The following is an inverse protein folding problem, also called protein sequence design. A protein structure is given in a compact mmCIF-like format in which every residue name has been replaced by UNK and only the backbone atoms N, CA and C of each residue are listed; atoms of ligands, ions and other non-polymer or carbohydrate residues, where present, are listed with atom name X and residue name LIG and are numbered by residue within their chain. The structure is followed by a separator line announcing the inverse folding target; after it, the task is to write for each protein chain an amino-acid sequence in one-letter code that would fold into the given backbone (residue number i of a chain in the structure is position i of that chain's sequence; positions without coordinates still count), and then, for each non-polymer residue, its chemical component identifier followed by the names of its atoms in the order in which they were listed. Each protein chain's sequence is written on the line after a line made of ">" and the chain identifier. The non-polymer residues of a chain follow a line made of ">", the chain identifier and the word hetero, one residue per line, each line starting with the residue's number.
data_IF_284572653516
#
_entry.id   IF_284572653516
#
_cell.length_a   1.000
_cell.length_b   1.000
_cell.length_c   1.000
_cell.angle_alpha   90.00
_cell.angle_beta   90.00
_cell.angle_gamma   90.00
#
_symmetry.space_group_name_H-M   'P 1'
#
loop_
_entity.id
_entity.type
_entity.pdbx_description
1 polymer ?
#
# COMPACT_ATOMS: atom_id res chain seq x y z
N UNK A 1 27.90 -1.54 5.73
CA UNK A 1 25.93 -1.19 5.66
C UNK A 1 25.28 -1.94 4.47
N UNK A 2 24.84 -2.57 3.90
CA UNK A 2 24.07 -2.74 2.88
C UNK A 2 22.74 -2.78 3.08
N UNK A 3 22.22 -1.47 2.47
CA UNK A 3 21.23 -0.86 2.53
C UNK A 3 20.07 -1.81 2.37
N UNK A 4 18.75 -2.01 2.76
CA UNK A 4 17.48 -1.72 1.58
C UNK A 4 17.59 -1.70 0.25
N UNK A 5 17.69 -2.60 -0.42
CA UNK A 5 17.49 -2.28 -1.87
C UNK A 5 15.89 -2.18 -2.22
N UNK A 6 15.05 -1.25 -1.87
CA UNK A 6 13.41 -1.32 -1.70
C UNK A 6 13.58 -0.48 -3.25
N UNK A 7 12.61 -0.74 -4.34
CA UNK A 7 12.49 0.15 -5.72
C UNK A 7 11.02 -0.04 -5.94
N UNK A 8 10.88 1.20 -5.91
CA UNK A 8 9.49 1.52 -6.42
C UNK A 8 9.21 1.14 -7.86
N UNK A 9 7.90 0.45 -8.66
CA UNK A 9 8.27 0.22 -9.92
C UNK A 9 6.57 0.44 -10.43
N UNK A 10 6.45 0.75 -11.38
CA UNK A 10 4.91 0.91 -12.06
C UNK A 10 4.48 -0.65 -12.72
N UNK A 11 3.63 -1.26 -12.12
CA UNK A 11 2.78 -2.30 -13.02
C UNK A 11 2.11 -2.45 -13.70
N UNK A 12 1.81 -2.47 -14.96
CA UNK A 12 1.00 -2.13 -15.83
C UNK A 12 -0.40 -3.12 -15.85
N UNK A 13 -1.62 -2.07 -15.88
CA UNK A 13 -2.56 -3.08 -16.11
C UNK A 13 -2.99 -4.36 -16.90
N UNK A 14 -3.34 -5.16 -16.46
CA UNK A 14 -3.14 -6.70 -17.04
C UNK A 14 -4.42 -7.59 -16.57
N UNK A 15 -4.93 -8.57 -16.83
CA UNK A 15 -5.81 -10.18 -16.84
C UNK A 15 -5.10 -11.06 -16.30
N UNK A 16 -5.72 -10.99 -15.29
CA UNK A 16 -5.97 -12.14 -14.36
C UNK A 16 -6.16 -12.93 -14.20
N UNK A 17 -6.01 -14.90 -14.47
CA UNK A 17 -7.07 -15.48 -14.29
C UNK A 17 -6.68 -16.14 -12.41
N UNK A 18 -7.95 -16.44 -12.10
CA UNK A 18 -8.60 -16.84 -11.10
C UNK A 18 -8.35 -18.26 -10.27
N UNK A 19 -8.15 -18.52 -9.59
CA UNK A 19 -7.89 -19.99 -8.67
C UNK A 19 -9.63 -20.92 -9.55
N UNK A 20 -10.58 -19.71 -9.79
CA UNK A 20 -11.82 -20.29 -10.15
C UNK A 20 -12.11 -20.39 -12.02
N UNK A 21 -10.67 -20.10 -12.78
CA UNK A 21 -11.11 -20.08 -14.07
C UNK A 21 -11.52 -18.88 -14.55
N UNK A 22 -12.51 -18.08 -13.77
CA UNK A 22 -12.42 -16.46 -14.19
C UNK A 22 -11.49 -15.44 -14.97
N UNK A 23 -11.81 -14.60 -15.00
CA UNK A 23 -10.94 -13.65 -15.56
C UNK A 23 -10.90 -12.20 -14.72
N UNK A 24 -10.32 -12.09 -14.44
CA UNK A 24 -10.48 -10.25 -13.64
C UNK A 24 -9.20 -9.32 -13.95
N UNK A 25 -9.95 -7.98 -14.42
CA UNK A 25 -8.88 -7.09 -14.95
C UNK A 25 -8.51 -6.31 -13.71
N UNK A 26 -6.80 -6.23 -13.90
CA UNK A 26 -6.11 -5.67 -12.41
C UNK A 26 -5.55 -4.35 -12.99
N UNK A 27 -5.75 -3.26 -12.05
CA UNK A 27 -5.16 -2.29 -12.54
C UNK A 27 -3.72 -2.12 -13.21
N UNK A 28 -3.45 -0.67 -13.32
CA UNK A 28 -2.18 -0.76 -13.30
C UNK A 28 -1.67 -0.04 -12.22
N UNK A 29 -0.71 -0.32 -11.28
CA UNK A 29 -0.70 0.31 -9.58
C UNK A 29 1.51 0.34 -9.27
N UNK A 30 1.71 1.33 -9.22
CA UNK A 30 2.70 1.59 -8.22
C UNK A 30 2.91 -0.01 -7.05
N UNK A 31 4.54 -0.71 -7.12
CA UNK A 31 4.03 -1.47 -6.21
C UNK A 31 5.90 -1.23 -5.72
N UNK A 32 5.99 -2.06 -4.50
CA UNK A 32 7.30 -2.61 -4.10
C UNK A 32 8.08 -3.44 -4.40
N UNK A 33 9.17 -3.43 -5.55
CA UNK A 33 10.07 -4.87 -5.47
C UNK A 33 11.10 -4.98 -4.37
N UNK A 34 11.41 -5.37 -3.85
CA UNK A 34 12.46 -5.85 -2.62
C UNK A 34 13.32 -6.71 -3.42
N UNK A 35 15.00 -6.44 -3.34
CA UNK A 35 15.85 -7.23 -4.07
C UNK A 35 16.21 -8.03 -2.98
N UNK A 36 17.23 -9.14 -3.97
CA UNK A 36 17.32 -10.32 -2.72
C UNK A 36 18.51 -10.11 -1.78
N UNK A 37 18.85 -8.88 -1.20
CA UNK A 37 19.99 -8.69 -0.73
C UNK A 37 18.85 -8.08 0.76
N UNK A 38 17.90 -8.87 1.42
CA UNK A 38 17.49 -8.06 2.40
C UNK A 38 17.77 -9.01 3.57
N UNK A 39 18.68 -8.38 4.42
CA UNK A 39 19.44 -8.83 5.91
C UNK A 39 18.59 -8.07 6.79
N UNK A 40 18.30 -6.99 6.69
CA UNK A 40 17.58 -6.27 7.86
C UNK A 40 16.46 -5.88 7.53
N UNK A 41 15.49 -6.77 9.22
CA UNK A 41 14.21 -6.04 9.93
C UNK A 41 13.43 -4.48 9.21
N UNK A 42 13.87 -3.61 8.83
CA UNK A 42 13.33 -2.25 8.37
C UNK A 42 11.77 -2.52 7.64
N UNK A 43 10.82 -2.72 8.37
CA UNK A 43 9.24 -2.72 8.17
C UNK A 43 8.73 -1.69 7.54
N UNK A 44 9.65 -0.68 6.95
CA UNK A 44 9.34 0.13 6.79
C UNK A 44 10.17 1.35 5.96
N UNK A 45 9.69 1.95 5.21
CA UNK A 45 10.43 2.63 3.94
C UNK A 45 9.98 3.67 3.62
N UNK A 46 10.29 5.27 3.57
CA UNK A 46 10.80 6.13 3.04
C UNK A 46 10.89 6.84 1.74
N UNK A 47 9.65 7.19 1.07
CA UNK A 47 10.59 7.83 -0.20
C UNK A 47 9.71 9.14 -0.63
N UNK A 48 9.42 9.79 -1.87
CA UNK A 48 9.01 10.83 -2.63
C UNK A 48 7.73 9.93 -3.83
N UNK A 49 6.32 10.71 -3.36
CA UNK A 49 5.44 9.80 -4.48
C UNK A 49 5.69 10.24 -5.64
N UNK A 50 6.01 9.10 -6.45
CA UNK A 50 6.15 9.16 -8.12
C UNK A 50 4.89 9.94 -8.53
N UNK A 51 4.00 10.91 -8.35
CA UNK A 51 2.81 11.47 -8.76
C UNK A 51 3.06 12.41 -8.40
N UNK A 52 3.05 12.95 -6.99
CA UNK A 52 2.86 13.99 -6.61
C UNK A 52 3.88 14.90 -5.38
N UNK A 53 4.91 14.20 -5.27
CA UNK A 53 6.17 14.58 -4.97
C UNK A 53 5.46 14.68 -3.52
N UNK A 54 4.55 14.36 -2.74
CA UNK A 54 4.83 14.11 -1.31
C UNK A 54 5.34 12.95 -0.55
N UNK A 55 5.67 13.02 0.91
CA UNK A 55 6.20 12.49 1.40
C UNK A 55 5.67 11.18 1.87
N UNK A 56 6.36 9.84 1.16
CA UNK A 56 5.21 8.37 1.92
C UNK A 56 6.06 8.14 2.71
N UNK A 57 5.49 7.13 3.30
CA UNK A 57 5.79 5.99 4.57
C UNK A 57 5.22 4.96 3.88
N UNK A 58 5.99 3.64 3.43
CA UNK A 58 5.54 1.87 2.70
C UNK A 58 6.11 1.19 3.96
N UNK A 59 5.58 0.88 3.74
CA UNK A 59 5.19 -0.41 5.56
C UNK A 59 5.02 -1.58 5.35
N UNK A 60 5.41 -2.64 5.36
CA UNK A 60 5.82 -4.31 4.81
C UNK A 60 4.48 -4.66 5.67
N UNK A 61 3.84 -5.12 5.58
CA UNK A 61 2.39 -5.67 6.45
C UNK A 61 2.73 -7.25 6.74
N UNK A 62 2.08 -7.72 7.71
CA UNK A 62 2.68 -9.01 8.59
C UNK A 62 2.27 -10.61 7.29
N UNK A 63 1.29 -10.23 6.59
CA UNK A 63 1.07 -10.98 5.88
C UNK A 63 1.38 -11.21 4.51
N UNK A 64 3.03 -10.63 3.99
CA UNK A 64 3.05 -10.04 3.50
C UNK A 64 2.66 -9.00 2.32
N UNK A 65 2.81 -8.45 1.49
CA UNK A 65 2.88 -7.09 0.58
C UNK A 65 3.41 -5.26 1.16
N UNK A 66 2.65 -4.34 0.61
CA UNK A 66 3.42 -3.47 1.56
C UNK A 66 1.80 -2.17 1.10
N UNK A 67 1.61 -1.23 2.52
CA UNK A 67 0.71 -0.47 2.70
C UNK A 67 1.69 0.99 2.43
N UNK A 68 1.22 1.79 1.84
CA UNK A 68 1.72 3.30 1.42
C UNK A 68 0.68 4.11 2.06
N UNK A 69 1.43 5.03 3.14
CA UNK A 69 0.93 6.53 3.53
C UNK A 69 1.46 7.23 3.45
N UNK A 70 0.79 8.60 3.81
CA UNK A 70 1.37 9.77 3.88
C UNK A 70 2.11 9.89 5.15
N UNK A 71 3.74 10.42 4.72
CA UNK A 71 4.54 10.86 6.28
C UNK A 71 4.95 11.93 6.38
N UNK A 72 4.06 12.79 6.17
CA UNK A 72 4.22 14.30 7.05
C UNK A 72 2.57 14.60 7.55
N UNK A 73 2.83 15.96 8.55
CA UNK A 73 1.56 16.02 8.93
C UNK A 73 0.78 15.19 10.04
N UNK A 74 0.91 14.32 10.25
CA UNK A 74 0.04 13.80 11.79
C UNK A 74 -0.32 12.45 10.82
N UNK A 75 -0.17 12.23 9.83
CA UNK A 75 -1.35 11.37 8.59
C UNK A 75 -0.69 10.17 8.13
N UNK A 76 0.41 9.79 9.29
CA UNK A 76 1.15 8.61 9.52
C UNK A 76 0.45 6.97 8.90
N UNK A 77 -1.18 7.16 8.91
CA UNK A 77 -2.15 5.79 9.14
C UNK A 77 -3.03 6.34 7.76
N UNK A 78 -2.94 7.46 7.31
CA UNK A 78 -4.04 7.75 5.92
C UNK A 78 -3.21 7.21 4.75
N UNK A 79 -4.03 5.99 3.98
CA UNK A 79 -3.35 5.85 2.71
C UNK A 79 -3.28 7.09 1.88
N UNK A 80 -2.13 6.90 0.91
CA UNK A 80 -1.99 8.13 0.35
C UNK A 80 -2.86 8.25 -0.88
N UNK A 81 -3.58 8.65 -1.71
CA UNK A 81 -4.61 8.81 -3.00
C UNK A 81 -3.89 8.66 -4.22
N UNK A 82 -2.78 9.03 -4.40
CA UNK A 82 -1.94 8.10 -5.97
C UNK A 82 -1.08 6.84 -5.69
N UNK A 83 -1.49 6.60 -4.73
CA UNK A 83 -1.19 4.63 -4.65
C UNK A 83 -3.16 4.06 -4.87
N UNK A 84 -3.00 2.81 -5.50
CA UNK A 84 -4.07 2.14 -5.34
C UNK A 84 -4.55 1.52 -4.08
N UNK A 85 -5.54 2.13 -3.86
CA UNK A 85 -6.52 2.05 -2.47
C UNK A 85 -7.39 0.48 -2.41
N UNK A 86 -7.92 -0.07 -3.62
CA UNK A 86 -8.93 -0.80 -3.65
C UNK A 86 -9.87 -0.16 -4.54
N UNK A 87 -10.75 -1.33 -4.96
CA UNK A 87 -12.20 -0.98 -5.14
C UNK A 87 -12.96 -1.29 -4.16
N UNK A 88 -13.95 -0.62 -3.50
CA UNK A 88 -14.93 -0.59 -2.30
C UNK A 88 -14.07 -0.10 -1.44
N UNK A 89 -12.80 0.28 -0.83
CA UNK A 89 -12.18 0.95 0.29
C UNK A 89 -12.40 2.38 0.37
N UNK A 90 -13.64 3.10 0.70
CA UNK A 90 -13.92 4.22 0.77
C UNK A 90 -12.96 4.58 2.06
N UNK A 91 -12.33 6.12 1.95
CA UNK A 91 -11.88 6.80 3.49
C UNK A 91 -12.67 7.07 4.20
N UNK A 92 -13.77 6.31 4.43
CA UNK A 92 -14.72 6.61 5.44
C UNK A 92 -15.23 5.56 6.50
N UNK A 93 -15.58 5.79 7.38
CA UNK A 93 -16.10 4.65 8.80
C UNK A 93 -17.27 4.26 7.59
N UNK A 94 -16.96 2.83 7.84
CA UNK A 94 -18.29 1.99 7.33
C UNK A 94 -19.33 2.25 8.10
N UNK A 95 -20.91 2.91 7.53
CA UNK A 95 -22.19 2.89 8.08
C UNK A 95 -22.63 1.78 8.77
N UNK A 96 -22.19 0.19 8.42
CA UNK A 96 -22.77 -0.68 9.02
C UNK A 96 -22.12 -1.32 10.22
N UNK A 97 -20.71 -0.89 10.53
CA UNK A 97 -19.90 -1.36 11.86
C UNK A 97 -20.01 -0.05 13.05
N UNK A 98 -21.08 -0.18 13.90
CA UNK A 98 -21.56 0.02 14.85
C UNK A 98 -20.59 0.76 15.83
N UNK A 99 -20.24 1.95 16.24
CA UNK A 99 -19.22 2.00 17.47
C UNK A 99 -19.14 0.82 18.69
N UNK A 100 -18.49 0.67 18.97
CA UNK A 100 -18.64 -0.38 20.35
C UNK A 100 -18.34 0.54 21.89
N UNK A 101 -18.01 2.02 21.03
CA UNK A 101 -18.83 2.67 22.61
C UNK A 101 -19.60 4.20 22.36
N UNK A 102 -20.44 4.05 21.21
CA UNK A 102 -21.50 4.72 21.24
C UNK A 102 -22.70 4.52 22.43
N UNK A 103 -22.44 3.31 23.32
CA UNK A 103 -23.37 3.42 24.85
C UNK A 103 -22.67 3.62 25.84
N UNK A 104 -21.32 4.93 25.93
CA UNK A 104 -20.81 4.69 26.92
C UNK A 104 -20.85 6.08 27.39
#
# INVERSE_FOLDING_TARGET
>A
MKGMTVQLIYRKAHDRKLKSGAYTRIPGSWMIRESAITTHESKTWLHDCPMCGAKIRSAKMPNGGWAHYEALGGLQSLKHPCFYVGEDVRNGRDEKTLDLFDAL
#
